data_IF_587165694444
#
_entry.id   IF_587165694444
#
_cell.length_a   1.000
_cell.length_b   1.000
_cell.length_c   1.000
_cell.angle_alpha   90.00
_cell.angle_beta   90.00
_cell.angle_gamma   90.00
#
_symmetry.space_group_name_H-M   'P 1'
#
loop_
_entity.id
_entity.type
_entity.pdbx_description
1 polymer ?
#
# COMPACT_ATOMS: atom_id res chain seq x y z
N UNK A 1 -14.61 26.05 22.54
CA UNK A 1 -15.83 25.99 23.25
C UNK A 1 -16.98 26.25 22.91
N UNK A 2 -17.94 25.41 23.32
CA UNK A 2 -19.41 25.60 22.98
C UNK A 2 -19.79 26.65 24.20
N UNK A 3 -20.29 27.91 24.16
CA UNK A 3 -20.95 28.61 25.02
C UNK A 3 -22.01 28.35 25.79
N UNK A 4 -21.86 27.67 27.06
CA UNK A 4 -22.72 26.98 27.66
C UNK A 4 -23.87 27.37 29.23
N UNK A 5 -23.43 29.17 29.08
CA UNK A 5 -23.79 29.87 29.60
C UNK A 5 -25.33 30.27 30.10
N UNK A 6 -25.64 30.46 28.87
CA UNK A 6 -27.48 30.69 29.06
C UNK A 6 -27.92 29.92 29.27
N UNK A 7 -27.88 28.58 28.72
CA UNK A 7 -28.09 27.16 28.96
C UNK A 7 -28.22 26.58 30.52
N UNK A 8 -26.82 27.21 31.40
CA UNK A 8 -26.74 27.25 32.82
C UNK A 8 -28.04 28.16 33.16
N UNK A 9 -27.70 28.94 33.03
CA UNK A 9 -28.62 30.05 33.93
C UNK A 9 -29.90 29.93 33.77
N UNK A 10 -30.49 29.20 32.80
CA UNK A 10 -32.09 28.65 31.96
C UNK A 10 -32.21 27.61 33.15
N UNK A 11 -31.48 27.04 33.81
CA UNK A 11 -31.42 25.86 34.51
C UNK A 11 -31.99 26.31 36.12
N UNK A 12 -31.28 27.44 36.64
CA UNK A 12 -31.57 28.14 37.92
C UNK A 12 -33.16 29.13 37.76
N UNK A 13 -33.40 29.47 36.63
CA UNK A 13 -34.78 30.72 36.76
C UNK A 13 -36.10 29.81 36.74
N UNK A 14 -37.23 29.96 37.40
CA UNK A 14 -38.52 29.62 37.69
C UNK A 14 -39.05 30.08 36.40
N UNK A 15 -39.11 31.58 35.97
CA UNK A 15 -39.83 31.75 35.13
C UNK A 15 -39.79 31.42 33.56
N UNK A 16 -41.19 30.51 33.44
CA UNK A 16 -41.08 30.03 32.26
C UNK A 16 -40.99 30.67 30.76
N UNK A 17 -40.74 31.78 30.90
CA UNK A 17 -40.63 32.89 29.75
C UNK A 17 -39.17 33.01 29.69
N UNK A 18 -38.74 33.28 30.51
CA UNK A 18 -36.96 33.73 30.41
C UNK A 18 -36.50 32.14 30.75
N UNK A 19 -36.43 31.59 31.05
CA UNK A 19 -35.84 29.85 30.54
C UNK A 19 -35.98 29.56 28.92
N UNK A 20 -36.93 30.02 28.78
CA UNK A 20 -37.34 29.74 26.91
C UNK A 20 -36.29 31.04 26.31
N UNK A 21 -36.73 31.86 26.61
CA UNK A 21 -35.91 33.29 25.92
C UNK A 21 -34.15 32.68 26.43
N UNK A 22 -33.50 32.38 27.34
CA UNK A 22 -32.44 31.87 27.53
C UNK A 22 -31.72 30.64 26.77
N UNK A 23 -32.48 29.66 26.53
CA UNK A 23 -32.36 28.76 25.70
C UNK A 23 -32.02 28.73 24.17
N UNK A 24 -33.50 29.83 23.92
CA UNK A 24 -33.31 30.15 22.53
C UNK A 24 -31.65 31.10 22.23
N UNK A 25 -31.11 32.23 23.05
CA UNK A 25 -29.66 32.88 23.33
C UNK A 25 -28.53 31.70 23.44
N UNK A 26 -28.66 30.35 23.95
CA UNK A 26 -27.98 29.47 23.90
C UNK A 26 -28.20 28.80 22.19
N UNK A 27 -29.15 28.82 21.69
CA UNK A 27 -28.75 27.85 20.64
C UNK A 27 -28.25 28.81 19.44
N UNK A 28 -28.59 30.39 19.38
CA UNK A 28 -28.22 31.12 18.35
C UNK A 28 -26.56 31.33 19.24
N UNK A 29 -26.10 30.91 20.27
CA UNK A 29 -24.43 31.02 20.62
C UNK A 29 -24.41 30.03 19.88
N UNK A 30 -24.82 28.76 19.61
CA UNK A 30 -24.33 27.34 19.23
C UNK A 30 -24.04 27.87 17.87
N UNK A 31 -25.11 27.94 16.85
CA UNK A 31 -25.17 28.78 15.27
C UNK A 31 -23.71 29.75 15.44
N UNK A 32 -23.67 30.83 16.03
CA UNK A 32 -22.57 31.51 15.80
C UNK A 32 -21.14 30.79 16.44
N UNK A 33 -21.04 29.83 16.58
CA UNK A 33 -19.91 29.35 17.41
C UNK A 33 -19.32 27.93 15.90
N UNK A 34 -20.61 27.85 15.02
CA UNK A 34 -20.28 26.39 14.07
C UNK A 34 -20.15 27.41 13.10
N UNK A 35 -21.16 28.54 12.76
CA UNK A 35 -20.18 29.12 11.46
C UNK A 35 -18.77 29.72 11.79
N UNK A 36 -18.07 30.08 12.59
CA UNK A 36 -16.84 30.40 13.02
C UNK A 36 -15.97 28.98 13.60
N UNK A 37 -15.77 27.89 13.52
CA UNK A 37 -15.39 26.80 13.24
C UNK A 37 -15.42 26.84 11.74
N UNK A 38 -16.51 26.61 10.76
CA UNK A 38 -16.70 26.82 9.20
C UNK A 38 -15.89 27.24 8.99
N UNK A 39 -15.53 28.82 9.60
CA UNK A 39 -15.09 29.73 8.63
C UNK A 39 -13.29 29.64 8.58
N UNK A 40 -12.70 28.76 9.78
CA UNK A 40 -11.19 28.71 10.11
C UNK A 40 -10.74 27.55 9.33
N UNK A 41 -11.33 27.05 8.30
CA UNK A 41 -11.07 25.74 6.95
C UNK A 41 -9.78 25.04 7.85
N UNK A 42 -10.14 24.40 9.38
CA UNK A 42 -8.96 23.53 9.57
C UNK A 42 -8.66 22.65 8.76
N UNK A 43 -9.96 21.96 7.88
CA UNK A 43 -9.56 20.98 7.40
C UNK A 43 -8.10 21.22 5.98
N UNK A 44 -7.96 22.81 5.81
CA UNK A 44 -6.63 22.78 4.94
C UNK A 44 -5.72 22.77 5.10
N UNK A 45 -5.33 22.57 6.99
CA UNK A 45 -4.29 23.03 7.30
C UNK A 45 -3.56 20.91 7.84
N UNK A 46 -4.22 19.68 7.63
CA UNK A 46 -3.94 18.96 7.40
C UNK A 46 -4.59 17.81 6.39
N UNK A 47 -3.69 17.02 5.98
CA UNK A 47 -3.59 16.47 4.75
C UNK A 47 -4.23 15.08 4.97
N UNK A 48 -5.42 15.15 5.56
CA UNK A 48 -6.31 14.17 6.47
C UNK A 48 -7.64 13.72 5.47
N UNK A 49 -7.64 12.52 5.62
CA UNK A 49 -9.00 12.27 4.44
C UNK A 49 -10.64 12.78 5.07
N UNK A 50 -10.36 13.46 6.29
CA UNK A 50 -11.07 13.73 7.18
C UNK A 50 -11.55 15.19 6.67
N UNK A 51 -12.53 15.39 6.36
CA UNK A 51 -13.06 17.02 5.81
C UNK A 51 -14.32 17.20 6.61
N UNK A 52 -14.14 17.19 7.74
CA UNK A 52 -14.86 18.12 8.50
C UNK A 52 -14.56 18.36 9.72
N UNK A 53 -15.22 19.30 10.84
CA UNK A 53 -15.01 19.03 12.07
C UNK A 53 -16.39 19.20 13.14
N UNK A 54 -15.63 18.59 14.01
CA UNK A 54 -16.31 18.16 15.14
C UNK A 54 -16.70 19.28 16.51
N UNK A 55 -17.80 19.77 16.67
CA UNK A 55 -18.47 20.38 17.79
C UNK A 55 -19.52 19.88 18.47
N UNK A 56 -18.42 19.78 19.82
CA UNK A 56 -18.90 18.99 20.96
C UNK A 56 -19.80 20.18 21.51
N UNK A 57 -20.85 19.70 22.34
CA UNK A 57 -21.76 20.39 23.03
C UNK A 57 -21.68 19.51 24.00
N UNK A 58 -21.25 19.50 25.37
CA UNK A 58 -20.21 18.50 26.64
C UNK A 58 -21.32 18.45 27.45
N UNK A 59 -22.97 18.79 27.43
CA UNK A 59 -24.14 18.72 28.14
C UNK A 59 -25.14 18.07 27.76
N UNK A 60 -25.50 17.01 27.24
CA UNK A 60 -26.75 16.48 26.61
C UNK A 60 -28.19 17.52 26.41
N UNK A 61 -28.76 17.72 27.57
CA UNK A 61 -29.56 18.92 27.73
C UNK A 61 -29.45 20.09 26.60
N UNK A 62 -28.03 20.29 26.77
CA UNK A 62 -28.02 22.07 26.23
C UNK A 62 -27.59 21.11 24.47
N UNK A 63 -27.61 20.38 24.09
CA UNK A 63 -27.49 19.87 22.84
C UNK A 63 -28.86 19.46 22.37
N UNK A 64 -29.63 19.18 22.89
CA UNK A 64 -31.06 18.76 23.15
C UNK A 64 -31.50 20.40 22.80
N UNK A 65 -31.47 21.16 23.59
CA UNK A 65 -32.24 22.39 23.80
C UNK A 65 -31.73 23.36 22.20
N UNK A 66 -30.37 23.03 22.19
CA UNK A 66 -30.09 23.96 20.75
C UNK A 66 -30.80 23.67 19.60
N UNK A 67 -31.22 22.05 19.73
CA UNK A 67 -31.85 21.31 18.21
C UNK A 67 -33.36 21.71 18.76
N UNK A 68 -34.21 22.21 19.83
CA UNK A 68 -35.19 22.18 19.99
C UNK A 68 -35.55 23.68 19.78
N UNK A 69 -34.91 24.58 19.90
CA UNK A 69 -34.72 26.32 19.46
C UNK A 69 -34.14 26.67 18.18
N UNK A 70 -33.63 26.05 17.29
CA UNK A 70 -33.02 25.94 16.07
C UNK A 70 -33.16 24.56 15.37
N UNK A 71 -34.15 24.19 14.80
CA UNK A 71 -34.33 22.95 14.03
C UNK A 71 -33.26 22.54 12.94
N UNK A 72 -32.96 23.88 12.15
CA UNK A 72 -32.39 23.66 10.81
C UNK A 72 -30.63 23.43 11.33
N UNK A 73 -30.03 23.81 12.84
CA UNK A 73 -28.80 23.77 13.58
C UNK A 73 -27.92 22.73 13.24
N UNK A 74 -28.47 21.69 13.03
CA UNK A 74 -27.64 20.30 12.60
C UNK A 74 -27.67 19.95 11.20
N UNK A 75 -28.53 20.36 10.20
CA UNK A 75 -28.41 20.15 9.07
C UNK A 75 -27.19 21.57 8.34
N UNK A 76 -27.77 22.45 8.59
CA UNK A 76 -26.94 23.87 8.41
C UNK A 76 -25.46 23.40 8.94
N UNK A 77 -25.03 22.63 9.95
CA UNK A 77 -23.64 22.41 10.51
C UNK A 77 -22.98 20.92 9.65
N UNK A 78 -23.86 20.63 9.00
CA UNK A 78 -23.37 19.33 7.80
C UNK A 78 -22.85 19.98 6.59
N UNK A 79 -23.63 20.69 5.70
CA UNK A 79 -23.30 21.28 4.97
C UNK A 79 -22.09 22.13 5.12
N UNK A 80 -22.06 23.19 6.28
CA UNK A 80 -20.99 23.57 6.31
C UNK A 80 -19.44 22.66 6.70
N UNK A 81 -19.60 21.24 7.32
CA UNK A 81 -18.99 20.08 7.31
C UNK A 81 -18.21 20.43 8.91
N UNK A 82 -19.53 20.80 9.58
CA UNK A 82 -19.17 20.95 11.38
C UNK A 82 -20.28 19.89 11.36
N UNK A 83 -19.81 18.76 12.47
CA UNK A 83 -20.93 17.96 12.88
C UNK A 83 -20.91 18.29 14.15
N UNK A 84 -21.70 18.53 14.77
CA UNK A 84 -22.49 19.19 16.09
C UNK A 84 -22.61 17.84 16.61
N UNK A 85 -22.02 17.39 17.98
CA UNK A 85 -22.40 16.14 18.56
C UNK A 85 -22.31 16.32 20.00
N UNK A 86 -22.93 15.93 20.86
CA UNK A 86 -23.42 15.13 22.10
C UNK A 86 -21.91 14.38 22.77
N UNK A 87 -22.43 14.39 24.03
CA UNK A 87 -21.75 13.30 24.83
C UNK A 87 -21.79 11.67 24.68
N UNK A 88 -23.44 11.54 24.36
CA UNK A 88 -23.72 10.23 23.70
C UNK A 88 -23.00 9.76 22.54
N UNK A 89 -23.39 10.83 21.59
CA UNK A 89 -22.99 10.78 20.02
C UNK A 89 -21.26 10.81 19.41
N UNK A 90 -20.63 11.40 20.31
CA UNK A 90 -19.88 11.20 19.99
C UNK A 90 -18.36 9.99 20.00
N UNK A 91 -19.11 8.78 20.95
CA UNK A 91 -18.61 8.09 21.28
C UNK A 91 -18.53 6.96 19.74
N UNK A 92 -19.65 6.84 19.48
CA UNK A 92 -19.57 6.46 18.57
C UNK A 92 -19.00 6.62 16.74
N UNK A 93 -19.19 7.52 17.14
CA UNK A 93 -18.64 8.69 16.07
C UNK A 93 -17.03 8.24 16.19
N UNK A 94 -16.41 8.48 17.12
CA UNK A 94 -15.13 8.36 17.12
C UNK A 94 -14.39 7.08 16.74
N UNK A 95 -15.12 6.30 17.34
CA UNK A 95 -15.16 4.26 17.30
C UNK A 95 -15.11 4.14 15.23
N UNK A 96 -16.14 4.72 14.76
CA UNK A 96 -16.57 4.88 13.30
C UNK A 96 -15.35 5.37 12.45
N UNK A 97 -14.79 6.53 13.32
CA UNK A 97 -13.24 7.36 12.66
C UNK A 97 -12.22 6.10 12.69
N UNK A 98 -12.23 5.70 14.15
CA UNK A 98 -10.46 4.92 14.32
C UNK A 98 -10.61 4.02 13.19
N UNK A 99 -11.95 2.89 13.07
CA UNK A 99 -11.91 2.36 12.01
C UNK A 99 -11.97 2.57 11.06
N UNK A 100 -12.57 3.45 10.23
CA UNK A 100 -11.64 4.30 8.75
C UNK A 100 -10.69 3.85 8.59
N UNK A 101 -9.77 4.97 9.68
CA UNK A 101 -8.26 5.12 9.98
C UNK A 101 -7.26 3.39 9.43
N UNK A 102 -7.81 2.44 10.66
CA UNK A 102 -7.42 1.23 10.17
C UNK A 102 -7.68 0.89 8.88
N UNK A 103 -8.66 0.53 8.28
CA UNK A 103 -8.96 0.25 7.26
C UNK A 103 -8.28 0.54 5.89
N UNK A 104 -7.82 2.14 5.90
CA UNK A 104 -6.85 2.91 4.88
C UNK A 104 -5.85 2.83 5.59
N UNK A 105 -4.93 2.09 6.91
CA UNK A 105 -3.95 1.76 6.71
C UNK A 105 -3.40 0.46 5.70
N UNK A 106 -5.02 -0.53 6.25
CA UNK A 106 -4.73 -2.00 5.55
C UNK A 106 -4.70 -2.00 4.13
N UNK A 107 -5.27 -0.98 3.17
CA UNK A 107 -5.44 -0.91 2.09
C UNK A 107 -4.04 -0.35 1.42
N UNK A 108 -3.43 0.87 2.18
CA UNK A 108 -2.35 1.38 1.74
C UNK A 108 -1.10 0.04 2.45
N UNK A 109 -1.36 -0.66 2.97
CA UNK A 109 -0.14 -1.69 3.22
C UNK A 109 -0.38 -2.47 2.01
N UNK A 110 -1.97 -3.00 1.49
CA UNK A 110 -1.73 -3.91 0.28
C UNK A 110 -1.27 -3.59 -0.75
N UNK A 111 -1.56 -2.11 -1.05
CA UNK A 111 -0.98 -1.56 -2.41
C UNK A 111 0.56 -1.86 -2.26
N UNK A 112 1.45 -1.23 -1.35
CA UNK A 112 2.53 -1.56 -1.05
C UNK A 112 3.07 -3.04 -1.07
N UNK A 113 2.30 -3.94 -0.62
CA UNK A 113 2.63 -5.46 -0.87
C UNK A 113 2.38 -5.16 -2.88
N UNK A 114 1.53 -5.43 -3.10
CA UNK A 114 1.37 -5.04 -4.32
C UNK A 114 2.54 -5.08 -5.78
N UNK A 115 3.29 -3.62 -4.90
CA UNK A 115 3.98 -3.05 -5.88
C UNK A 115 5.52 -3.53 -5.77
N UNK A 116 5.50 -4.15 -4.44
CA UNK A 116 6.76 -4.69 -4.20
C UNK A 116 6.77 -5.91 -4.84
N UNK A 117 5.98 -6.79 -4.96
CA UNK A 117 5.59 -8.03 -5.85
C UNK A 117 5.66 -7.76 -7.37
N UNK A 118 5.05 -6.49 -7.82
CA UNK A 118 5.69 -6.32 -9.22
C UNK A 118 6.85 -6.13 -9.37
N UNK A 119 7.79 -5.43 -8.37
CA UNK A 119 8.72 -5.09 -8.83
C UNK A 119 10.25 -6.22 -8.60
N UNK A 120 9.43 -7.33 -7.82
CA UNK A 120 10.17 -8.88 -7.47
C UNK A 120 10.02 -9.45 -9.06
N UNK A 121 9.01 -9.99 -9.29
CA UNK A 121 8.45 -9.82 -10.24
C UNK A 121 9.68 -9.62 -11.83
N UNK A 122 9.42 -8.40 -11.77
CA UNK A 122 10.90 -7.62 -12.90
C UNK A 122 12.38 -7.99 -12.83
N UNK A 123 12.52 -8.12 -11.17
CA UNK A 123 13.61 -8.61 -10.83
C UNK A 123 13.92 -10.28 -11.25
N UNK A 124 13.19 -10.89 -11.28
CA UNK A 124 13.12 -12.11 -11.46
C UNK A 124 13.41 -12.61 -13.06
N UNK A 125 12.40 -12.29 -13.78
CA UNK A 125 12.59 -12.00 -15.09
C UNK A 125 13.73 -12.07 -15.79
N UNK A 126 14.50 -10.67 -15.31
CA UNK A 126 16.10 -10.48 -15.66
C UNK A 126 16.99 -10.91 -15.56
N UNK A 127 16.74 -11.78 -14.00
CA UNK A 127 17.47 -12.90 -13.65
C UNK A 127 17.54 -14.39 -14.32
N UNK A 128 15.97 -14.61 -14.61
CA UNK A 128 15.81 -15.94 -16.00
C UNK A 128 16.97 -15.61 -17.15
N UNK A 129 16.69 -14.44 -17.74
CA UNK A 129 17.08 -14.15 -18.91
C UNK A 129 18.74 -13.93 -18.82
N UNK A 130 19.58 -13.67 -17.72
CA UNK A 130 20.44 -13.70 -17.46
C UNK A 130 21.06 -15.38 -17.02
N UNK A 131 20.26 -16.19 -16.76
CA UNK A 131 20.33 -17.86 -16.26
C UNK A 131 20.53 -18.48 -17.49
N UNK A 132 19.98 -18.13 -18.57
CA UNK A 132 19.40 -18.51 -20.14
C UNK A 132 20.97 -18.56 -20.64
N UNK A 133 20.64 -17.15 -20.50
CA UNK A 133 22.43 -16.36 -21.15
C UNK A 133 23.77 -17.75 -20.84
N UNK A 134 23.88 -17.95 -19.39
CA UNK A 134 24.49 -18.78 -18.97
C UNK A 134 24.52 -20.06 -19.76
N UNK A 135 23.67 -20.95 -19.35
CA UNK A 135 23.46 -22.14 -20.01
C UNK A 135 23.78 -22.15 -21.45
N UNK A 136 23.35 -21.23 -22.40
CA UNK A 136 23.67 -21.04 -24.33
C UNK A 136 24.97 -21.16 -23.96
N UNK A 137 25.98 -20.44 -23.05
CA UNK A 137 27.54 -20.31 -23.23
C UNK A 137 28.03 -21.57 -22.56
N UNK A 138 27.62 -21.93 -21.55
CA UNK A 138 28.16 -23.21 -21.75
C UNK A 138 28.14 -24.84 -22.77
N UNK A 139 26.62 -24.51 -23.24
CA UNK A 139 26.28 -25.35 -24.34
C UNK A 139 27.50 -24.84 -25.25
N UNK A 140 27.35 -23.81 -25.51
CA UNK A 140 28.79 -23.34 -26.72
C UNK A 140 30.04 -23.88 -26.58
N UNK A 141 30.34 -23.65 -25.18
CA UNK A 141 31.79 -23.98 -24.56
C UNK A 141 31.83 -25.80 -24.74
N UNK A 142 30.61 -26.58 -24.41
CA UNK A 142 30.61 -28.08 -24.92
C UNK A 142 30.82 -28.23 -25.88
N UNK A 143 30.45 -27.24 -27.01
CA UNK A 143 30.52 -27.82 -28.59
C UNK A 143 31.97 -27.46 -28.94
N UNK A 144 32.46 -26.49 -28.22
CA UNK A 144 33.98 -25.96 -29.15
C UNK A 144 34.87 -27.11 -28.34
N UNK A 145 34.41 -27.63 -27.04
CA UNK A 145 35.62 -28.77 -26.93
C UNK A 145 35.61 -30.02 -27.48
N UNK A 146 34.55 -30.47 -27.87
CA UNK A 146 34.31 -31.45 -28.61
C UNK A 146 34.46 -31.24 -30.06
N UNK A 147 34.55 -30.03 -30.25
CA UNK A 147 35.05 -29.97 -31.98
C UNK A 147 36.78 -29.93 -31.98
N UNK A 148 36.93 -29.49 -30.40
CA UNK A 148 38.71 -29.64 -30.68
C UNK A 148 38.95 -31.23 -30.14
N UNK A 149 38.20 -31.91 -29.19
CA UNK A 149 38.63 -32.97 -29.45
C UNK A 149 38.59 -34.02 -30.41
N UNK A 150 37.92 -33.38 -31.38
CA UNK A 150 37.50 -34.20 -32.73
C UNK A 150 38.46 -34.37 -33.75
N UNK A 151 38.91 -32.69 -33.71
CA UNK A 151 40.29 -32.22 -34.58
C UNK A 151 41.47 -32.78 -33.70
N UNK A 152 42.05 -33.12 -32.89
CA UNK A 152 42.94 -33.92 -32.28
C UNK A 152 42.89 -35.54 -32.56
N UNK A 153 41.50 -36.17 -32.14
CA UNK A 153 41.52 -37.38 -32.71
C UNK A 153 41.64 -38.00 -33.78
N UNK A 154 41.43 -37.01 -35.23
CA UNK A 154 40.78 -37.14 -36.49
C UNK A 154 42.12 -37.11 -37.15
N UNK A 155 42.93 -35.63 -36.93
CA UNK A 155 44.23 -34.91 -37.27
C UNK A 155 45.01 -34.72 -36.55
N UNK A 156 45.28 -34.62 -35.40
CA UNK A 156 46.45 -34.90 -34.79
C UNK A 156 47.10 -35.99 -34.39
N UNK A 157 46.49 -36.86 -34.03
CA UNK A 157 46.66 -38.43 -33.26
C UNK A 157 46.95 -38.72 -34.60
N UNK A 158 47.02 -39.33 -35.12
CA UNK A 158 47.27 -40.30 -36.52
C UNK A 158 48.63 -39.37 -37.14
N UNK A 159 48.78 -38.27 -37.35
CA UNK A 159 50.15 -37.53 -37.97
C UNK A 159 50.85 -37.83 -36.15
N UNK A 160 50.76 -37.90 -35.55
CA UNK A 160 51.87 -38.35 -33.91
C UNK A 160 52.31 -39.80 -34.25
N UNK A 161 51.19 -40.54 -34.67
CA UNK A 161 51.49 -41.77 -34.86
C UNK A 161 52.59 -42.09 -35.78
N UNK A 162 52.33 -41.58 -36.50
CA UNK A 162 53.29 -42.06 -37.53
C UNK A 162 54.49 -41.68 -37.36
N UNK A 163 55.23 -40.46 -36.81
CA UNK A 163 55.49 -39.83 -36.51
C UNK A 163 56.20 -40.94 -35.05
N UNK A 164 55.60 -41.61 -34.52
CA UNK A 164 56.32 -42.43 -33.40
C UNK A 164 56.83 -43.85 -34.23
N UNK A 165 56.10 -44.50 -35.15
CA UNK A 165 56.26 -45.74 -35.58
C UNK A 165 57.35 -45.86 -36.89
N UNK A 166 58.09 -44.31 -37.19
CA UNK A 166 59.15 -44.21 -37.18
C UNK A 166 60.01 -44.17 -36.82
N UNK A 167 59.73 -43.70 -35.49
CA UNK A 167 61.36 -43.56 -34.50
C UNK A 167 61.34 -44.91 -33.39
N UNK A 168 60.08 -46.07 -34.13
CA UNK A 168 60.77 -47.16 -33.15
C UNK A 168 59.52 -46.90 -31.36
N UNK A 169 58.55 -45.79 -31.26
CA UNK A 169 58.05 -45.58 -29.90
C UNK A 169 57.12 -46.33 -29.91
N UNK A 170 56.98 -47.08 -28.52
CA UNK A 170 55.73 -47.53 -28.56
C UNK A 170 54.35 -46.20 -28.65
N UNK A 171 52.71 -46.69 -29.15
CA UNK A 171 52.30 -45.67 -29.73
C UNK A 171 51.43 -46.11 -28.82
N UNK A 172 50.79 -44.85 -28.06
CA UNK A 172 49.85 -44.10 -26.90
C UNK A 172 49.29 -44.51 -27.85
N UNK A 173 47.83 -44.77 -27.17
CA UNK A 173 46.42 -45.25 -27.54
C UNK A 173 45.27 -44.91 -26.75
N UNK A 174 46.10 -43.89 -26.05
CA UNK A 174 44.91 -43.12 -25.26
C UNK A 174 43.93 -41.88 -26.24
N UNK A 175 42.25 -42.41 -26.13
CA UNK A 175 41.47 -41.25 -26.76
C UNK A 175 40.98 -40.07 -25.52
N UNK A 176 40.99 -39.07 -26.34
CA UNK A 176 39.97 -38.09 -25.96
C UNK A 176 38.66 -38.31 -25.74
N UNK A 177 37.95 -38.03 -24.80
CA UNK A 177 36.29 -38.53 -24.84
C UNK A 177 35.91 -37.30 -25.00
N UNK A 178 34.47 -36.95 -25.40
CA UNK A 178 33.67 -36.27 -25.56
C UNK A 178 33.05 -35.59 -24.40
N UNK A 179 32.47 -34.58 -23.95
CA UNK A 179 32.16 -34.04 -23.18
C UNK A 179 30.51 -33.85 -23.03
N UNK A 180 29.62 -34.41 -22.17
CA UNK A 180 27.97 -34.39 -22.73
C UNK A 180 27.85 -33.27 -21.72
N UNK A 181 27.51 -31.90 -21.88
CA UNK A 181 27.22 -31.05 -21.27
C UNK A 181 25.36 -30.25 -21.22
N UNK A 182 25.05 -31.14 -21.09
CA UNK A 182 23.09 -31.03 -21.19
C UNK A 182 22.58 -30.26 -19.91
N UNK A 183 22.69 -29.02 -20.27
CA UNK A 183 22.27 -27.80 -19.34
C UNK A 183 20.53 -27.79 -19.59
N UNK A 184 20.00 -28.26 -18.63
CA UNK A 184 18.31 -28.32 -18.55
C UNK A 184 18.26 -27.08 -17.94
N UNK A 185 17.45 -26.15 -18.14
CA UNK A 185 16.64 -24.82 -17.39
C UNK A 185 15.78 -25.64 -16.27
N UNK A 186 16.69 -25.55 -14.81
CA UNK A 186 16.22 -25.84 -13.60
C UNK A 186 15.00 -25.15 -12.92
N UNK A 187 14.96 -24.13 -13.75
CA UNK A 187 13.51 -23.28 -13.18
C UNK A 187 12.03 -23.18 -13.97
N UNK A 188 11.16 -24.38 -13.76
CA UNK A 188 10.04 -23.94 -13.99
C UNK A 188 9.81 -22.48 -14.32
N UNK A 189 9.37 -22.14 -15.16
CA UNK A 189 8.81 -20.69 -15.91
C UNK A 189 7.87 -20.26 -14.57
N UNK A 190 7.57 -19.85 -13.74
CA UNK A 190 5.98 -19.23 -13.01
C UNK A 190 5.60 -18.52 -13.91
N UNK A 191 4.58 -18.39 -14.10
CA UNK A 191 3.31 -18.06 -14.98
C UNK A 191 3.09 -17.13 -14.26
N UNK A 192 2.89 -16.02 -14.03
CA UNK A 192 2.48 -15.05 -13.51
C UNK A 192 0.94 -14.65 -14.28
N UNK A 193 0.08 -15.13 -14.38
CA UNK A 193 -0.87 -14.68 -15.10
C UNK A 193 -1.55 -13.81 -14.94
N UNK A 194 -0.61 -12.74 -15.87
CA UNK A 194 -1.25 -11.48 -15.93
C UNK A 194 -2.97 -11.30 -16.42
N UNK A 195 -3.61 -11.51 -15.49
CA UNK A 195 -4.96 -10.98 -15.41
C UNK A 195 -4.99 -9.48 -15.86
N UNK A 196 -4.81 -9.17 -16.82
CA UNK A 196 -5.59 -7.60 -17.62
C UNK A 196 -7.35 -7.67 -17.46
N UNK A 197 -7.79 -6.69 -16.28
CA UNK A 197 -9.11 -6.47 -16.16
C UNK A 197 -8.86 -4.54 -15.48
#
# INVERSE_FOLDING_TARGET
KCPMNDFRESLEVEDETERVRLQQEHAKKCRGHMRALSSKKYQDQYNSPIDFVIMLIPFEPGFQAALMHDGNLFNDGAEMKVFIVSPISIMPLLNLISETWRQMELTKNADDVINTAKELSKRLKKYEDLYDTVGNRIASLGKAYNDSVSSYNSRLKPSVRDIQQLQGIDVDKTKLENVNLDVKPVIERIAVDSEEE
#
